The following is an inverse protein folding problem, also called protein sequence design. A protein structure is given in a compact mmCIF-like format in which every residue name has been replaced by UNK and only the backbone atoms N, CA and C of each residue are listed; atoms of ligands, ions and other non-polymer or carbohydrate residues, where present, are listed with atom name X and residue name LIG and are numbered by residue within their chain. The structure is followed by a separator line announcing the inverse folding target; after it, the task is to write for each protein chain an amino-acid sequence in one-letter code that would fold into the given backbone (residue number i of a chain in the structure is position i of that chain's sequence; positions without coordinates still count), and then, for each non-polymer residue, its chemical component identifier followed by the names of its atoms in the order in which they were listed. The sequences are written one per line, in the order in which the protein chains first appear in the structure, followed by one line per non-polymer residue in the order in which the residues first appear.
data_IF_111675689376
#
_entry.id   IF_111675689376
#
_cell.length_a   1.000
_cell.length_b   1.000
_cell.length_c   1.000
_cell.angle_alpha   90.00
_cell.angle_beta   90.00
_cell.angle_gamma   90.00
#
_symmetry.space_group_name_H-M   'P 1'
#
loop_
_entity.id
_entity.type
_entity.pdbx_description
1 polymer ?
#
# COMPACT_ATOMS: atom_id res chain seq x y z
N UNK A 1 9.17 23.22 -15.76
CA UNK A 1 9.49 23.04 -14.23
C UNK A 1 8.71 22.17 -13.83
N UNK A 2 9.08 20.59 -13.38
CA UNK A 2 7.90 19.92 -13.19
C UNK A 2 7.38 20.11 -11.25
N UNK A 3 6.65 20.66 -11.06
CA UNK A 3 5.51 21.06 -9.96
C UNK A 3 5.85 19.19 -9.00
N UNK A 4 7.06 18.75 -8.42
CA UNK A 4 7.28 17.69 -7.87
C UNK A 4 6.44 17.81 -6.58
N UNK A 5 5.33 17.46 -6.47
CA UNK A 5 3.53 17.13 -5.74
C UNK A 5 4.63 16.67 -4.23
N UNK A 6 4.72 17.25 -3.17
CA UNK A 6 4.86 16.19 -2.01
C UNK A 6 3.69 15.31 -2.27
N UNK A 7 3.98 14.47 -1.82
CA UNK A 7 2.84 13.57 -1.69
C UNK A 7 3.51 12.84 -0.28
N UNK A 8 2.25 12.80 0.83
CA UNK A 8 1.94 12.69 2.50
C UNK A 8 1.34 11.22 2.88
N UNK A 9 2.71 10.53 3.46
CA UNK A 9 1.68 9.20 4.04
C UNK A 9 1.12 9.16 5.38
N UNK A 10 -0.03 9.79 5.68
CA UNK A 10 -0.86 9.55 7.32
C UNK A 10 -0.57 8.27 8.05
N UNK A 11 -0.57 7.32 8.92
CA UNK A 11 -0.69 6.47 9.67
C UNK A 11 -0.81 6.66 11.16
N UNK A 12 -1.50 6.18 11.70
CA UNK A 12 -1.95 5.67 12.82
C UNK A 12 -1.21 4.30 13.83
N UNK A 13 -0.80 4.68 15.00
CA UNK A 13 -0.16 3.09 15.61
C UNK A 13 -0.34 3.21 16.55
N UNK A 14 -0.82 2.07 17.37
CA UNK A 14 -0.47 1.76 18.71
C UNK A 14 1.17 2.15 19.28
N UNK A 15 1.99 1.93 18.89
CA UNK A 15 2.91 2.41 19.32
C UNK A 15 3.95 2.71 18.09
N UNK A 16 4.06 4.34 18.20
CA UNK A 16 4.72 4.88 17.29
C UNK A 16 5.90 4.79 16.70
N UNK A 17 6.80 4.19 17.64
CA UNK A 17 8.05 4.15 17.19
C UNK A 17 8.35 2.86 16.63
N UNK A 18 7.31 2.07 16.86
CA UNK A 18 7.60 0.78 16.12
C UNK A 18 7.48 1.00 14.43
N UNK A 19 6.05 1.76 14.14
CA UNK A 19 5.51 1.54 12.66
C UNK A 19 6.18 2.22 11.86
N UNK A 20 7.13 3.23 12.08
CA UNK A 20 8.09 4.03 11.24
C UNK A 20 9.06 3.51 10.58
N UNK A 21 9.71 2.66 11.78
CA UNK A 21 11.21 1.75 11.84
C UNK A 21 10.24 0.02 10.55
N UNK A 22 9.64 -0.39 10.81
CA UNK A 22 8.54 -1.28 10.08
C UNK A 22 8.73 -0.87 8.62
N UNK A 23 8.46 0.32 8.15
CA UNK A 23 7.94 0.99 6.93
C UNK A 23 9.34 1.13 6.06
N UNK A 24 10.58 1.78 7.16
CA UNK A 24 11.88 2.38 6.26
C UNK A 24 12.41 1.12 6.08
N UNK A 25 12.77 0.03 7.50
CA UNK A 25 13.48 -1.03 7.15
C UNK A 25 13.46 -2.66 7.23
N UNK A 26 12.24 -2.57 7.33
CA UNK A 26 11.78 -3.90 7.10
C UNK A 26 11.19 -4.31 5.50
N UNK A 27 11.34 -5.35 5.23
CA UNK A 27 10.45 -5.80 4.11
C UNK A 27 9.25 -6.56 4.48
N UNK A 28 8.36 -6.13 5.64
CA UNK A 28 7.21 -6.74 5.91
C UNK A 28 6.10 -5.90 4.72
N UNK A 29 4.99 -6.58 4.95
CA UNK A 29 3.52 -6.32 4.14
C UNK A 29 3.20 -4.65 4.66
N UNK A 30 3.72 -3.53 3.62
CA UNK A 30 3.67 -2.42 4.60
C UNK A 30 3.01 -1.35 3.21
N UNK A 31 2.77 -0.21 2.93
CA UNK A 31 1.87 0.58 2.42
C UNK A 31 2.98 0.67 0.79
N UNK A 32 2.84 -0.19 -0.36
CA UNK A 32 3.16 -0.27 -1.29
C UNK A 32 3.75 0.45 -1.97
N UNK A 33 2.47 1.56 -2.03
CA UNK A 33 3.17 3.06 -3.04
C UNK A 33 3.86 4.07 -1.98
N UNK A 34 4.42 3.51 -0.84
CA UNK A 34 5.49 4.07 0.27
C UNK A 34 6.66 3.51 0.01
N UNK A 35 6.51 2.51 -0.37
CA UNK A 35 7.89 1.41 0.01
C UNK A 35 8.59 1.60 -1.59
N UNK A 36 7.73 1.56 -2.59
CA UNK A 36 8.17 2.05 -4.02
C UNK A 36 8.74 3.93 -3.80
N UNK A 37 8.10 4.58 -3.58
CA UNK A 37 8.57 5.76 -3.43
C UNK A 37 9.77 5.50 -2.65
N UNK A 38 10.35 5.49 -1.20
CA UNK A 38 11.67 5.30 -0.28
C UNK A 38 12.64 4.17 -1.24
N UNK A 39 12.39 3.46 -1.81
CA UNK A 39 13.29 2.73 -3.26
C UNK A 39 13.62 3.51 -4.27
N UNK A 40 13.00 4.47 -4.81
CA UNK A 40 13.16 5.27 -5.68
C UNK A 40 14.02 6.31 -5.49
N UNK A 41 13.83 7.10 -4.55
CA UNK A 41 13.84 8.51 -4.03
C UNK A 41 14.94 8.48 -2.80
N UNK A 42 15.10 7.23 -2.03
CA UNK A 42 16.06 7.52 -0.74
C UNK A 42 15.65 7.57 0.13
N UNK A 43 16.04 7.60 1.46
CA UNK A 43 15.48 7.71 3.26
C UNK A 43 15.45 9.53 3.00
N UNK A 44 16.53 9.59 2.80
CA UNK A 44 16.98 11.32 3.20
C UNK A 44 16.06 12.26 2.34
N UNK A 45 15.09 11.77 1.40
CA UNK A 45 14.09 12.63 0.96
C UNK A 45 12.88 12.60 1.91
N UNK A 46 12.81 12.16 2.62
CA UNK A 46 11.60 11.66 3.62
C UNK A 46 11.40 12.58 4.74
N UNK A 47 10.74 13.13 5.54
CA UNK A 47 10.23 13.34 6.63
C UNK A 47 9.53 12.97 7.42
N UNK A 48 9.80 12.13 8.63
CA UNK A 48 8.82 11.63 9.87
C UNK A 48 8.55 12.82 10.57
N UNK A 49 6.88 13.07 10.61
CA UNK A 49 6.38 14.03 11.45
C UNK A 49 5.37 12.74 12.64
N UNK A 50 5.52 13.30 13.98
CA UNK A 50 4.42 12.45 14.94
C UNK A 50 3.56 14.29 15.19
N UNK A 51 2.20 13.66 14.77
CA UNK A 51 1.15 14.53 14.47
C UNK A 51 0.12 15.12 15.74
N UNK A 52 0.16 13.60 16.13
CA UNK A 52 -0.46 13.68 17.89
C UNK A 52 -0.13 12.26 18.06
N UNK A 53 -0.34 12.28 20.10
CA UNK A 53 0.12 11.47 20.74
C UNK A 53 -1.15 11.35 21.04
N UNK A 54 -2.04 9.81 21.34
CA UNK A 54 -3.03 9.80 22.12
C UNK A 54 -3.29 8.96 23.18
N UNK A 55 -3.04 9.48 24.34
CA UNK A 55 -3.00 8.91 25.91
C UNK A 55 -2.12 7.72 26.29
N UNK A 56 -2.30 7.16 27.59
CA UNK A 56 -1.40 6.01 27.79
C UNK A 56 -2.08 4.70 26.69
N UNK A 57 -1.01 3.52 26.40
CA UNK A 57 -1.33 2.43 25.61
C UNK A 57 -2.60 1.64 25.74
N UNK A 58 -3.08 1.70 27.27
CA UNK A 58 -4.18 1.16 27.36
C UNK A 58 -5.92 1.06 27.09
N UNK A 59 -6.00 2.38 26.63
CA UNK A 59 -7.33 2.98 26.81
C UNK A 59 -7.44 3.26 24.88
N UNK A 60 -6.89 3.21 23.80
CA UNK A 60 -7.37 3.34 22.69
C UNK A 60 -7.68 2.39 21.25
N UNK A 61 -8.48 2.64 22.19
CA UNK A 61 -9.04 1.78 20.63
C UNK A 61 -8.43 1.09 19.45
N UNK A 62 -8.61 0.50 18.37
CA UNK A 62 -8.35 0.81 16.96
C UNK A 62 -8.83 1.31 15.95
N UNK A 63 -10.21 1.73 16.44
CA UNK A 63 -11.11 2.22 15.53
C UNK A 63 -10.79 4.11 15.32
N UNK A 64 -10.57 3.91 16.90
CA UNK A 64 -10.44 5.61 17.24
C UNK A 64 -9.08 5.97 16.97
N UNK A 65 -8.10 5.63 16.47
CA UNK A 65 -6.86 5.52 15.71
C UNK A 65 -7.49 5.55 14.26
N UNK A 66 -7.88 4.97 13.63
CA UNK A 66 -8.49 4.87 12.38
C UNK A 66 -9.71 5.77 11.91
N UNK A 67 -10.62 6.42 13.23
CA UNK A 67 -10.95 7.33 12.92
C UNK A 67 -10.40 8.81 12.90
N UNK A 68 -9.10 8.76 13.72
CA UNK A 68 -8.34 10.12 13.48
C UNK A 68 -7.29 10.11 12.04
N UNK A 69 -6.94 9.33 11.67
CA UNK A 69 -6.53 9.05 10.15
C UNK A 69 -7.06 9.15 9.28
N UNK A 70 -8.57 8.91 9.29
CA UNK A 70 -9.67 9.62 8.23
C UNK A 70 -9.81 10.71 8.33
N UNK A 71 -9.74 11.62 9.50
CA UNK A 71 -10.27 12.79 9.58
C UNK A 71 -8.63 13.62 9.15
N UNK A 72 -7.47 13.07 8.87
CA UNK A 72 -6.40 13.70 8.70
C UNK A 72 -6.09 13.29 7.01
N UNK A 73 -6.57 12.32 6.46
CA UNK A 73 -6.44 12.03 5.46
C UNK A 73 -7.59 12.28 4.76
N UNK A 74 -8.58 13.36 4.62
CA UNK A 74 -9.65 14.06 4.25
C UNK A 74 -8.87 15.77 4.45
N UNK A 75 -8.28 16.07 4.96
CA UNK A 75 -7.57 17.24 4.81
C UNK A 75 -6.73 17.65 4.42
N UNK A 76 -6.07 16.15 3.67
CA UNK A 76 -4.96 16.25 2.72
C UNK A 76 -5.55 15.61 1.43
N UNK A 77 -4.39 17.10 0.40
CA UNK A 77 -5.06 16.76 -1.27
C UNK A 77 -3.94 15.83 -1.96
N UNK A 78 -2.73 15.99 -1.09
CA UNK A 78 -1.77 14.67 -2.04
C UNK A 78 -1.06 13.67 -1.08
N UNK A 79 -1.88 12.69 -1.31
CA UNK A 79 -1.66 11.81 -0.46
C UNK A 79 -0.87 9.94 -0.69
N UNK A 80 -0.28 9.49 -0.51
CA UNK A 80 -0.11 8.09 -0.68
C UNK A 80 -0.64 7.11 -0.55
N UNK A 81 -2.05 7.49 -0.46
CA UNK A 81 -3.02 6.33 -0.07
C UNK A 81 -3.82 6.60 -1.72
N UNK A 82 -4.42 4.96 -2.25
CA UNK A 82 -5.20 5.23 -2.63
C UNK A 82 -6.95 4.85 -2.24
N UNK A 83 -6.91 4.56 -1.40
CA UNK A 83 -8.38 4.61 -0.72
C UNK A 83 -8.30 6.10 0.37
N UNK A 84 -9.58 6.76 0.13
CA UNK A 84 -9.94 7.75 1.06
C UNK A 84 -10.31 7.71 2.51
N UNK A 85 -10.44 6.09 2.95
CA UNK A 85 -10.40 6.05 4.18
C UNK A 85 -9.25 5.21 4.69
N UNK A 86 -8.81 5.12 5.63
CA UNK A 86 -8.04 4.03 6.32
C UNK A 86 -8.31 2.85 6.55
N UNK A 87 -9.48 2.17 6.21
CA UNK A 87 -9.92 0.69 5.79
C UNK A 87 -8.71 -0.23 5.10
N UNK A 88 -8.62 -1.40 5.08
CA UNK A 88 -8.11 -2.22 4.03
C UNK A 88 -8.91 -1.64 2.90
N UNK A 89 -8.16 -2.47 1.79
CA UNK A 89 -8.71 -2.50 0.37
C UNK A 89 -9.35 -3.49 0.27
N UNK A 90 -9.69 -4.41 0.99
CA UNK A 90 -9.91 -5.82 0.75
C UNK A 90 -11.70 -5.32 0.36
N UNK A 91 -11.85 -6.05 -0.37
CA UNK A 91 -13.41 -5.76 -1.12
C UNK A 91 -13.48 -4.82 -2.03
N UNK A 92 -12.51 -3.82 -1.98
CA UNK A 92 -12.98 -2.79 -2.91
C UNK A 92 -12.92 -2.81 -4.30
N UNK A 93 -14.06 -2.13 -4.88
CA UNK A 93 -14.85 -3.23 -6.38
C UNK A 93 -13.99 -1.14 -7.02
N UNK A 94 -13.24 -1.28 -8.13
CA UNK A 94 -12.51 -0.22 -8.81
C UNK A 94 -13.83 0.29 -9.39
N UNK A 95 -13.25 2.04 -9.78
CA UNK A 95 -14.25 2.25 -10.39
C UNK A 95 -14.12 1.75 -11.70
N UNK A 96 -15.13 2.18 -13.11
CA UNK A 96 -15.16 1.71 -14.56
C UNK A 96 -13.70 2.92 -15.34
N UNK A 97 -13.53 3.63 -14.60
CA UNK A 97 -12.31 4.84 -15.10
C UNK A 97 -11.11 3.86 -14.75
N UNK A 98 -10.67 3.64 -13.09
CA UNK A 98 -9.69 2.92 -13.19
C UNK A 98 -9.66 1.71 -13.66
N UNK A 99 -10.48 0.60 -14.03
CA UNK A 99 -10.43 -0.69 -14.88
C UNK A 99 -10.00 -0.17 -16.39
N UNK A 100 -10.33 1.06 -16.67
CA UNK A 100 -9.78 1.39 -17.96
C UNK A 100 -8.38 1.62 -18.32
N UNK A 101 -7.80 2.65 -17.57
CA UNK A 101 -6.44 3.19 -16.61
C UNK A 101 -5.68 1.83 -16.65
N UNK A 102 -6.25 0.66 -16.38
CA UNK A 102 -5.52 -0.12 -15.41
C UNK A 102 -5.27 -1.32 -17.39
N UNK A 103 -6.51 -1.13 -17.90
CA UNK A 103 -6.51 -1.95 -19.49
C UNK A 103 -5.84 -1.10 -20.22
N UNK A 104 -5.55 0.54 -20.24
CA UNK A 104 -4.82 1.23 -21.16
C UNK A 104 -3.30 0.91 -21.19
N UNK A 105 -2.58 0.71 -19.66
CA UNK A 105 -1.39 0.86 -19.26
C UNK A 105 -1.15 -0.89 -19.93
N UNK A 106 -1.61 -1.53 -20.30
CA UNK A 106 -1.23 -2.78 -20.37
C UNK A 106 -1.57 -3.42 -21.28
N UNK A 107 -2.20 -2.62 -22.41
CA UNK A 107 -1.94 -2.05 -23.90
C UNK A 107 -0.91 -2.34 -24.53
N UNK A 108 -0.40 -3.32 -25.47
CA UNK A 108 1.21 -3.59 -25.88
C UNK A 108 2.50 -3.48 -25.47
N UNK A 109 1.94 -4.48 -24.15
CA UNK A 109 2.87 -4.42 -23.57
C UNK A 109 3.23 -6.46 -23.62
N UNK A 110 4.25 -6.20 -24.30
CA UNK A 110 4.18 -7.90 -24.98
C UNK A 110 5.28 -8.54 -23.52
N UNK A 111 4.71 -9.89 -23.33
CA UNK A 111 5.12 -10.69 -21.87
C UNK A 111 6.37 -11.80 -22.77
N UNK A 112 7.40 -11.25 -21.74
CA UNK A 112 8.59 -12.50 -22.24
C UNK A 112 8.24 -13.70 -22.13
N UNK A 113 8.73 -14.70 -22.99
CA UNK A 113 8.77 -15.66 -22.96
C UNK A 113 8.95 -16.61 -21.98
N UNK A 114 9.68 -16.18 -20.84
CA UNK A 114 9.67 -16.99 -19.42
C UNK A 114 8.73 -16.75 -19.01
N UNK A 115 7.67 -15.52 -18.65
CA UNK A 115 6.58 -15.42 -18.31
C UNK A 115 5.34 -16.16 -18.80
N UNK A 116 5.17 -16.25 -20.27
CA UNK A 116 4.28 -17.00 -21.07
C UNK A 116 4.57 -18.29 -20.35
N UNK A 117 5.41 -19.27 -20.11
CA UNK A 117 5.84 -20.49 -20.13
C UNK A 117 5.25 -20.67 -18.49
N UNK A 118 5.56 -19.64 -17.97
CA UNK A 118 4.97 -20.01 -16.36
C UNK A 118 3.95 -19.31 -16.03
N UNK A 119 3.09 -18.81 -16.90
CA UNK A 119 1.18 -18.54 -16.80
C UNK A 119 0.96 -20.02 -17.45
N UNK A 120 1.81 -20.73 -18.56
CA UNK A 120 1.04 -21.75 -19.01
C UNK A 120 1.61 -22.69 -18.00
N UNK A 121 2.04 -23.12 -17.28
CA UNK A 121 2.35 -24.08 -16.23
C UNK A 121 1.20 -24.19 -15.24
N UNK A 122 1.00 -22.67 -15.03
CA UNK A 122 -0.57 -22.11 -13.98
C UNK A 122 -1.50 -22.95 -14.82
N UNK A 123 -2.20 -22.54 -15.64
CA UNK A 123 -3.48 -23.03 -16.13
C UNK A 123 -3.51 -24.23 -16.60
N UNK A 124 -2.23 -24.77 -16.57
CA UNK A 124 -2.32 -26.45 -17.25
C UNK A 124 -2.73 -27.10 -15.77
N UNK A 125 -2.43 -26.68 -14.42
CA UNK A 125 -3.15 -27.48 -13.61
C UNK A 125 -2.36 -28.38 -12.77
N UNK A 126 -1.19 -28.69 -13.38
CA UNK A 126 -0.24 -29.47 -13.36
C UNK A 126 0.45 -29.07 -12.07
N UNK A 127 0.41 -27.97 -11.30
CA UNK A 127 1.31 -27.51 -10.65
C UNK A 127 0.21 -26.47 -9.45
N UNK A 128 -0.59 -27.11 -9.23
CA UNK A 128 -1.39 -26.38 -7.80
C UNK A 128 -0.99 -26.18 -6.73
N UNK A 129 -0.22 -25.35 -6.27
CA UNK A 129 0.68 -25.81 -4.88
C UNK A 129 -0.43 -25.80 -3.67
N UNK A 130 -1.74 -25.28 -3.66
CA UNK A 130 -2.79 -25.60 -2.93
C UNK A 130 -3.59 -27.09 -2.74
N UNK A 131 -3.01 -28.12 -4.19
CA UNK A 131 -3.47 -29.42 -3.86
C UNK A 131 -2.90 -30.58 -3.30
N UNK A 132 -1.44 -30.37 -3.13
CA UNK A 132 -0.66 -31.59 -2.32
C UNK A 132 -0.41 -30.92 -0.48
N UNK A 133 -1.91 -30.76 -0.30
CA UNK A 133 -1.92 -30.61 1.44
C UNK A 133 -3.05 -31.36 1.72
N UNK A 134 -3.26 -32.41 0.70
CA UNK A 134 -4.65 -33.57 1.32
C UNK A 134 -4.36 -34.48 1.04
N UNK A 135 -3.64 -35.30 1.62
CA UNK A 135 -3.74 -37.25 2.31
C UNK A 135 -2.70 -37.26 3.08
#
# INVERSE_FOLDING_TARGET
MHKKSIKIYVGSAKNASVRPFKHLFKSTKTNLHLKNALKKYGLLCFVLIIFKIVGNMETVSSEKLQQMEDLYLKSIQQKYHFLEKAFTSTGYKYTPESLNKIKNKRLGTVLSEQTKNKLCMLFSGEKIPFLEKTL
#
